data_IF_354407651228
#
_entry.id   IF_354407651228
#
_cell.length_a   1.000
_cell.length_b   1.000
_cell.length_c   1.000
_cell.angle_alpha   90.00
_cell.angle_beta   90.00
_cell.angle_gamma   90.00
#
_symmetry.space_group_name_H-M   'P 1'
#
loop_
_entity.id
_entity.type
_entity.pdbx_description
1 polymer ?
#
# COMPACT_ATOMS: atom_id res chain seq x y z
N UNK A 1 73.18 -51.00 35.52
CA UNK A 1 73.00 -50.25 34.37
C UNK A 1 71.34 -50.32 33.83
N UNK A 2 70.21 -49.75 33.92
CA UNK A 2 69.45 -49.36 33.72
C UNK A 2 68.69 -49.41 32.20
N UNK A 3 67.93 -50.52 32.18
CA UNK A 3 65.91 -49.49 32.28
C UNK A 3 65.66 -49.46 30.89
N UNK A 4 64.36 -49.27 31.33
CA UNK A 4 63.17 -49.07 29.72
C UNK A 4 62.88 -49.95 28.86
N UNK A 5 61.67 -50.17 30.06
CA UNK A 5 60.33 -49.65 29.54
C UNK A 5 59.88 -49.54 28.26
N UNK A 6 59.13 -50.32 27.21
CA UNK A 6 57.72 -50.61 27.80
C UNK A 6 56.89 -49.72 27.05
N UNK A 7 55.83 -49.78 25.96
CA UNK A 7 54.73 -49.32 25.13
C UNK A 7 53.42 -49.98 24.58
N UNK A 8 52.38 -50.04 25.56
CA UNK A 8 51.03 -50.63 24.87
C UNK A 8 50.85 -49.29 24.03
N UNK A 9 50.31 -49.62 22.61
CA UNK A 9 49.48 -49.13 22.15
C UNK A 9 48.12 -48.56 22.39
N UNK A 10 47.75 -47.54 22.94
CA UNK A 10 46.18 -46.98 22.72
C UNK A 10 45.55 -46.75 21.57
N UNK A 11 45.09 -47.51 21.11
CA UNK A 11 43.90 -46.95 20.08
C UNK A 11 43.37 -46.28 21.04
N UNK A 12 43.17 -44.78 20.75
CA UNK A 12 42.15 -43.78 20.66
C UNK A 12 41.05 -43.51 19.53
N UNK A 13 39.75 -44.01 20.14
CA UNK A 13 38.59 -43.55 19.50
C UNK A 13 38.15 -42.61 19.19
N UNK A 14 38.84 -41.65 18.44
CA UNK A 14 37.92 -40.61 18.10
C UNK A 14 36.74 -40.47 17.78
N UNK A 15 35.69 -40.22 19.30
CA UNK A 15 34.39 -39.78 18.72
C UNK A 15 34.44 -38.54 18.07
N UNK A 16 34.76 -38.42 16.52
CA UNK A 16 33.80 -37.52 16.30
C UNK A 16 32.41 -37.05 16.90
N UNK A 17 32.41 -36.15 17.75
CA UNK A 17 31.07 -35.26 17.85
C UNK A 17 30.39 -34.85 16.44
N UNK A 18 29.62 -35.80 15.52
CA UNK A 18 29.08 -35.04 14.69
C UNK A 18 27.58 -34.38 14.87
N UNK A 19 27.73 -33.04 14.72
CA UNK A 19 27.12 -32.09 15.00
C UNK A 19 25.93 -32.24 13.98
N UNK A 20 24.77 -31.88 14.82
CA UNK A 20 23.73 -32.27 13.48
C UNK A 20 23.33 -31.17 12.28
N UNK A 21 24.11 -32.04 11.10
CA UNK A 21 24.00 -31.23 10.08
C UNK A 21 23.01 -30.61 9.83
N UNK A 22 22.74 -29.19 9.55
CA UNK A 22 21.71 -28.11 9.08
C UNK A 22 21.61 -28.56 7.75
N UNK A 23 20.56 -28.73 7.02
CA UNK A 23 19.83 -28.62 5.89
C UNK A 23 20.08 -27.09 4.54
N UNK A 24 19.28 -26.02 5.66
CA UNK A 24 19.30 -24.72 5.63
C UNK A 24 20.59 -24.30 6.12
N UNK A 25 21.28 -22.96 4.89
CA UNK A 25 22.17 -22.13 5.20
C UNK A 25 21.69 -21.04 5.92
N UNK A 26 22.00 -20.47 7.29
CA UNK A 26 21.02 -19.59 8.24
C UNK A 26 22.06 -18.77 8.78
N UNK A 27 21.91 -17.45 8.10
CA UNK A 27 22.80 -16.52 8.67
C UNK A 27 22.74 -15.03 8.50
N UNK A 28 23.15 -14.35 9.83
CA UNK A 28 22.71 -12.48 9.84
C UNK A 28 22.82 -12.01 8.26
N UNK A 29 22.75 -10.82 7.80
CA UNK A 29 22.59 -10.09 6.59
C UNK A 29 22.67 -8.91 7.24
N UNK A 30 23.27 -7.84 6.33
CA UNK A 30 23.22 -6.95 6.37
C UNK A 30 22.55 -5.54 5.66
N UNK A 31 21.32 -6.18 5.39
CA UNK A 31 20.23 -5.39 4.93
C UNK A 31 20.05 -5.36 3.30
N UNK A 32 20.81 -6.01 2.46
CA UNK A 32 20.71 -5.76 1.01
C UNK A 32 19.74 -5.89 0.41
N UNK A 33 19.48 -4.74 -0.43
CA UNK A 33 18.17 -5.25 -1.17
C UNK A 33 16.88 -4.85 -0.99
N UNK A 34 16.70 -6.01 0.18
CA UNK A 34 14.82 -5.89 0.40
C UNK A 34 14.68 -5.88 2.18
N UNK A 35 16.04 -4.97 2.54
CA UNK A 35 15.91 -4.68 4.10
C UNK A 35 15.79 -6.10 4.95
N UNK A 36 16.56 -7.06 4.68
CA UNK A 36 17.16 -8.12 5.59
C UNK A 36 17.80 -8.06 6.32
N UNK A 37 17.97 -8.79 7.82
CA UNK A 37 18.58 -8.77 8.57
C UNK A 37 19.77 -9.87 8.99
N UNK A 38 18.52 -11.60 8.24
CA UNK A 38 18.77 -12.55 8.35
C UNK A 38 18.33 -13.09 6.90
N UNK A 39 19.12 -14.35 6.93
CA UNK A 39 18.61 -15.05 5.83
C UNK A 39 18.15 -16.45 5.67
N UNK A 40 17.84 -17.36 5.01
CA UNK A 40 17.56 -18.74 5.12
C UNK A 40 18.14 -19.13 3.86
N UNK A 41 18.77 -19.95 3.51
CA UNK A 41 19.46 -20.41 1.88
C UNK A 41 19.12 -21.77 1.77
N UNK A 42 18.53 -22.50 0.83
CA UNK A 42 18.43 -23.74 0.45
C UNK A 42 17.42 -24.56 1.49
N UNK A 43 17.21 -25.86 1.44
CA UNK A 43 16.31 -26.88 1.54
C UNK A 43 16.00 -26.69 3.00
N UNK A 44 14.83 -27.00 3.22
CA UNK A 44 14.40 -26.46 4.96
C UNK A 44 14.17 -27.93 5.34
N UNK A 45 15.17 -28.44 6.61
CA UNK A 45 15.51 -29.80 7.14
C UNK A 45 15.20 -29.52 8.30
N UNK A 46 15.62 -30.87 9.38
CA UNK A 46 15.29 -30.95 10.88
C UNK A 46 16.45 -30.59 11.58
N UNK A 47 16.09 -29.84 12.27
CA UNK A 47 16.62 -28.96 13.49
C UNK A 47 17.31 -27.49 12.99
N UNK A 48 16.74 -26.75 11.76
CA UNK A 48 16.84 -25.52 10.97
C UNK A 48 16.37 -24.86 11.79
N UNK A 49 14.88 -24.88 12.53
CA UNK A 49 14.15 -24.46 13.90
C UNK A 49 15.18 -23.95 14.54
N UNK A 50 15.47 -24.82 14.99
CA UNK A 50 16.35 -24.74 16.22
C UNK A 50 18.05 -23.81 16.25
N UNK A 51 18.25 -24.03 14.75
CA UNK A 51 19.53 -23.08 13.92
C UNK A 51 19.14 -21.71 14.27
N UNK A 52 17.61 -21.70 13.80
CA UNK A 52 17.29 -20.23 13.02
C UNK A 52 16.83 -19.33 15.06
N UNK A 53 16.33 -19.92 15.59
CA UNK A 53 15.92 -19.29 16.95
C UNK A 53 17.27 -18.90 17.91
N UNK A 54 18.51 -19.85 17.29
CA UNK A 54 19.62 -19.57 17.76
C UNK A 54 20.50 -18.22 17.33
N UNK A 55 20.32 -18.28 16.35
CA UNK A 55 21.18 -17.39 15.10
C UNK A 55 20.15 -15.66 16.08
N UNK A 56 19.17 -15.90 16.03
CA UNK A 56 17.75 -14.72 16.33
C UNK A 56 18.35 -14.23 17.74
N UNK A 57 19.14 -14.69 18.64
CA UNK A 57 19.24 -14.48 19.67
C UNK A 57 20.82 -13.88 19.68
N UNK A 58 21.17 -14.17 18.41
CA UNK A 58 23.11 -13.49 18.79
C UNK A 58 22.69 -11.99 18.17
N UNK A 59 22.15 -11.85 17.03
CA UNK A 59 21.50 -10.84 16.28
C UNK A 59 20.84 -9.41 17.02
N UNK A 60 21.38 -8.82 17.09
CA UNK A 60 20.94 -7.11 17.36
C UNK A 60 19.51 -7.29 17.38
N UNK A 61 18.66 -6.80 18.15
CA UNK A 61 17.59 -6.20 18.10
C UNK A 61 17.42 -5.22 16.91
N UNK A 62 16.27 -5.24 15.29
CA UNK A 62 16.23 -4.41 14.50
C UNK A 62 15.49 -3.19 15.57
N UNK A 63 15.20 -2.09 14.59
CA UNK A 63 14.48 -0.89 15.73
C UNK A 63 13.19 -1.20 15.09
N UNK A 64 12.55 -1.30 16.43
CA UNK A 64 11.02 -1.39 16.33
C UNK A 64 10.08 -0.45 15.67
N UNK A 65 10.78 0.79 15.18
CA UNK A 65 9.63 2.00 14.58
C UNK A 65 9.73 1.88 13.01
N UNK A 66 10.21 0.29 12.22
CA UNK A 66 10.29 0.55 10.90
C UNK A 66 10.44 -1.39 10.57
N UNK A 67 9.71 -1.31 9.54
CA UNK A 67 9.63 -2.84 9.05
C UNK A 67 10.88 -3.31 8.33
N UNK A 68 11.38 -2.44 7.32
CA UNK A 68 12.84 -2.39 7.05
C UNK A 68 13.86 -2.49 7.65
N UNK A 69 14.69 -3.31 7.44
CA UNK A 69 15.85 -3.57 8.17
C UNK A 69 15.61 -5.32 9.42
N UNK A 70 14.22 -5.61 9.53
CA UNK A 70 13.94 -6.25 10.37
C UNK A 70 13.07 -7.95 9.23
N UNK A 71 13.57 -7.77 8.18
CA UNK A 71 13.06 -9.20 7.28
C UNK A 71 14.04 -10.32 7.25
N UNK A 72 13.60 -11.23 6.79
CA UNK A 72 13.91 -12.62 7.18
C UNK A 72 14.33 -12.87 5.48
N UNK A 73 15.37 -12.82 4.62
CA UNK A 73 15.39 -12.87 3.28
C UNK A 73 15.16 -14.81 3.18
N UNK A 74 14.27 -15.23 1.99
CA UNK A 74 14.10 -16.46 2.15
C UNK A 74 14.62 -16.86 0.56
N UNK A 75 15.41 -17.60 0.36
CA UNK A 75 15.54 -18.65 -0.88
C UNK A 75 15.86 -19.97 -1.13
N UNK A 76 14.68 -20.96 -0.87
CA UNK A 76 14.35 -22.23 -0.67
C UNK A 76 13.12 -22.90 -1.33
N UNK A 77 13.92 -23.69 -1.64
CA UNK A 77 12.54 -24.54 -2.92
C UNK A 77 11.65 -25.60 -1.69
N UNK A 78 11.73 -25.12 -0.09
CA UNK A 78 10.75 -25.63 0.70
C UNK A 78 11.18 -27.04 1.72
N UNK A 79 10.64 -27.35 1.79
CA UNK A 79 11.31 -28.92 2.71
C UNK A 79 10.51 -29.74 3.49
N UNK A 80 10.63 -29.39 4.90
CA UNK A 80 10.04 -29.83 6.35
C UNK A 80 8.99 -28.66 6.64
N UNK A 81 7.80 -29.27 6.41
CA UNK A 81 6.80 -27.92 6.70
C UNK A 81 6.31 -27.70 8.17
N UNK A 82 6.75 -28.82 9.18
CA UNK A 82 6.40 -29.03 10.95
C UNK A 82 7.95 -27.47 11.32
N UNK A 83 8.98 -27.85 10.16
CA UNK A 83 10.23 -26.94 10.85
C UNK A 83 9.93 -25.66 10.60
N UNK A 84 9.37 -25.32 9.57
CA UNK A 84 8.97 -24.15 8.69
C UNK A 84 8.13 -23.76 9.19
N UNK A 85 7.02 -23.97 9.94
CA UNK A 85 5.63 -24.12 10.94
C UNK A 85 6.68 -23.52 12.07
N UNK A 86 7.49 -23.76 12.97
CA UNK A 86 8.27 -23.80 13.75
C UNK A 86 8.94 -22.48 13.78
N UNK A 87 9.70 -22.17 12.33
CA UNK A 87 10.38 -20.72 11.98
C UNK A 87 9.64 -19.84 11.93
N UNK A 88 8.19 -20.13 11.71
CA UNK A 88 6.93 -19.02 11.32
C UNK A 88 6.45 -18.73 13.00
N UNK A 89 6.42 -19.53 13.38
CA UNK A 89 6.50 -18.84 14.95
C UNK A 89 6.92 -18.01 15.51
N UNK A 90 8.70 -18.47 15.37
CA UNK A 90 9.61 -17.43 15.74
C UNK A 90 9.71 -16.11 14.68
N UNK A 91 9.34 -15.65 13.85
CA UNK A 91 8.80 -14.64 12.79
C UNK A 91 7.82 -13.83 13.65
N UNK A 92 6.67 -14.45 14.03
CA UNK A 92 5.79 -14.08 14.30
C UNK A 92 6.02 -13.92 15.61
N UNK A 93 6.30 -14.56 16.85
CA UNK A 93 6.61 -14.27 17.91
C UNK A 93 7.48 -12.38 18.25
N UNK A 94 8.45 -12.45 17.23
CA UNK A 94 9.58 -11.41 17.21
C UNK A 94 8.94 -10.15 16.12
N UNK A 95 7.85 -10.03 15.71
CA UNK A 95 7.28 -9.24 14.71
C UNK A 95 8.10 -8.91 13.79
N UNK A 96 8.60 -10.26 12.77
CA UNK A 96 9.81 -10.15 11.55
C UNK A 96 9.00 -10.04 10.38
N UNK A 97 9.69 -9.52 9.32
CA UNK A 97 8.97 -10.01 8.10
C UNK A 97 9.46 -10.95 7.36
N UNK A 98 9.10 -10.87 6.33
CA UNK A 98 9.75 -12.32 5.30
C UNK A 98 10.06 -11.37 3.80
N UNK A 99 11.01 -11.63 3.29
CA UNK A 99 11.00 -11.42 1.80
C UNK A 99 11.78 -12.56 1.32
N UNK A 100 11.76 -11.99 -0.69
CA UNK A 100 11.97 -13.03 -1.33
C UNK A 100 12.98 -12.06 -2.18
N UNK A 101 13.98 -12.18 -2.07
CA UNK A 101 15.01 -11.49 -2.95
C UNK A 101 15.25 -11.54 -4.30
N UNK A 102 15.40 -10.50 -4.91
CA UNK A 102 16.05 -10.81 -6.71
C UNK A 102 16.55 -11.97 -7.10
N UNK A 103 15.58 -12.51 -7.81
CA UNK A 103 15.89 -14.00 -8.68
C UNK A 103 16.15 -15.01 -7.40
N UNK A 104 15.77 -15.21 -6.17
CA UNK A 104 15.68 -16.10 -5.59
C UNK A 104 14.27 -16.57 -5.22
N UNK A 105 14.45 -17.96 -5.16
CA UNK A 105 12.75 -18.97 -5.18
C UNK A 105 12.79 -19.68 -3.56
N UNK A 106 11.05 -19.09 -2.99
CA UNK A 106 10.53 -19.64 -2.07
C UNK A 106 9.31 -20.85 -2.44
N UNK A 107 9.19 -21.77 -2.53
CA UNK A 107 8.47 -22.67 -2.73
C UNK A 107 8.11 -23.44 -1.31
N UNK A 108 6.54 -24.17 -1.71
CA UNK A 108 6.31 -25.13 -0.93
C UNK A 108 6.22 -24.87 0.22
N UNK A 109 7.37 -25.22 1.53
CA UNK A 109 7.07 -24.96 2.73
C UNK A 109 7.76 -23.63 3.11
N UNK A 110 8.57 -23.31 2.35
CA UNK A 110 9.33 -21.84 2.43
C UNK A 110 8.23 -20.83 2.01
N UNK A 111 7.15 -21.04 1.74
CA UNK A 111 6.21 -20.34 0.76
C UNK A 111 4.91 -19.60 2.15
N UNK A 112 4.96 -21.50 2.67
CA UNK A 112 4.07 -21.00 4.21
C UNK A 112 4.52 -20.08 5.33
N UNK A 113 6.63 -20.49 5.48
CA UNK A 113 7.27 -19.61 6.53
C UNK A 113 7.17 -18.22 5.57
N UNK A 114 6.78 -18.10 5.05
CA UNK A 114 7.08 -16.19 4.42
C UNK A 114 5.52 -15.81 4.32
N UNK A 115 4.40 -16.34 4.73
CA UNK A 115 3.15 -16.09 5.20
C UNK A 115 3.28 -15.60 6.26
N UNK A 116 4.19 -15.87 7.22
CA UNK A 116 4.52 -15.52 8.85
C UNK A 116 4.86 -14.14 9.02
N UNK A 117 5.61 -13.34 7.92
CA UNK A 117 5.62 -12.00 7.79
C UNK A 117 5.03 -11.10 8.03
N UNK A 118 5.37 -10.19 9.08
CA UNK A 118 4.54 -9.40 10.08
C UNK A 118 4.94 -8.36 10.32
N UNK A 119 4.45 -6.99 10.77
CA UNK A 119 4.89 -5.87 11.16
C UNK A 119 3.55 -5.38 12.73
N UNK A 120 4.31 -5.24 13.50
CA UNK A 120 3.41 -4.33 14.23
C UNK A 120 4.03 -3.45 15.52
N UNK A 121 3.41 -2.06 14.70
CA UNK A 121 3.56 -0.74 15.58
C UNK A 121 3.67 -0.88 17.02
N UNK A 122 4.99 -0.33 17.69
CA UNK A 122 5.22 -0.52 19.24
C UNK A 122 4.51 0.62 19.98
N UNK A 123 3.91 1.70 18.87
CA UNK A 123 3.42 3.03 20.00
C UNK A 123 2.36 3.10 18.74
N UNK A 124 1.25 3.32 20.26
CA UNK A 124 -0.05 3.70 19.97
C UNK A 124 -1.54 2.63 19.13
N UNK A 125 -1.43 1.84 17.74
CA UNK A 125 -2.37 0.89 17.71
C UNK A 125 -1.91 -0.39 17.71
N UNK A 126 -2.44 -1.52 18.43
CA UNK A 126 -1.81 -2.90 18.43
C UNK A 126 -2.12 -3.46 16.75
N UNK A 127 -2.33 -2.66 16.04
CA UNK A 127 -2.41 -2.97 14.02
C UNK A 127 -1.01 -4.54 14.26
N UNK A 128 -1.52 -5.36 14.04
CA UNK A 128 -0.70 -6.77 13.18
C UNK A 128 -0.47 -6.29 11.46
N UNK A 129 0.17 -5.40 11.17
CA UNK A 129 0.34 -5.68 9.15
C UNK A 129 0.71 -7.11 9.15
N UNK A 130 0.71 -7.29 7.50
CA UNK A 130 1.47 -8.34 6.94
C UNK A 130 2.63 -7.38 6.68
N UNK A 131 3.90 -8.12 6.34
CA UNK A 131 5.16 -7.46 6.25
C UNK A 131 6.18 -8.78 5.31
N UNK A 132 5.55 -8.79 4.22
CA UNK A 132 5.46 -10.12 2.94
C UNK A 132 6.16 -9.40 1.75
N UNK A 133 7.40 -9.33 1.53
CA UNK A 133 8.10 -8.63 0.52
C UNK A 133 8.68 -9.51 -0.77
N UNK A 134 7.91 -9.75 -1.92
CA UNK A 134 8.22 -9.99 -3.24
C UNK A 134 9.06 -9.16 -4.04
N UNK A 135 9.99 -9.68 -4.23
CA UNK A 135 10.95 -9.02 -5.68
C UNK A 135 10.42 -8.87 -6.26
N UNK A 136 10.11 -8.46 -7.74
CA UNK A 136 9.32 -8.09 -9.04
C UNK A 136 10.03 -9.63 -10.13
N UNK A 137 11.38 -9.89 -9.71
CA UNK A 137 12.05 -11.15 -10.01
C UNK A 137 12.18 -12.31 -9.68
N UNK A 138 11.62 -12.49 -7.90
CA UNK A 138 11.68 -13.29 -7.30
C UNK A 138 10.30 -14.58 -7.52
N UNK A 139 10.88 -15.17 -7.27
CA UNK A 139 9.59 -16.92 -7.73
C UNK A 139 9.10 -16.56 -6.27
N UNK A 140 7.66 -16.85 -6.33
CA UNK A 140 6.76 -17.30 -4.79
C UNK A 140 6.11 -18.29 -5.13
N UNK A 141 5.95 -19.48 -4.58
CA UNK A 141 5.17 -20.41 -5.14
C UNK A 141 4.16 -21.41 -3.88
N UNK A 142 3.30 -22.07 -4.21
CA UNK A 142 1.84 -22.58 -3.44
C UNK A 142 1.62 -23.32 -3.53
N UNK A 143 1.68 -24.49 -3.12
CA UNK A 143 0.84 -25.65 -3.54
C UNK A 143 0.41 -26.71 -2.17
N UNK A 144 -0.60 -27.57 -2.17
CA UNK A 144 -1.06 -28.24 -0.83
C UNK A 144 0.21 -29.20 -0.85
N UNK A 145 0.85 -29.28 0.85
CA UNK A 145 0.85 -29.92 1.55
C UNK A 145 0.62 -31.40 1.55
N UNK A 146 1.79 -32.70 0.67
CA UNK A 146 1.69 -33.95 0.46
C UNK A 146 2.95 -34.66 1.30
N UNK A 147 2.35 -35.22 1.34
CA UNK A 147 3.54 -37.14 1.98
C UNK A 147 3.99 -37.44 0.83
N UNK A 148 5.23 -37.67 0.21
CA UNK A 148 5.79 -37.94 -1.09
C UNK A 148 6.01 -39.70 -0.56
N UNK A 149 5.05 -40.26 -1.15
CA UNK A 149 5.02 -41.88 -1.02
C UNK A 149 5.25 -42.07 -2.91
N UNK A 150 6.00 -43.56 -2.26
CA UNK A 150 6.57 -44.72 -3.34
C UNK A 150 5.54 -44.77 -4.08
N UNK A 151 6.05 -45.17 -5.93
CA UNK A 151 5.30 -45.84 -6.21
C UNK A 151 4.92 -47.03 -5.70
N UNK A 152 4.18 -47.95 -4.88
CA UNK A 152 4.17 -49.21 -4.46
C UNK A 152 2.65 -48.66 -3.80
N UNK A 153 2.13 -50.92 -3.74
CA UNK A 153 1.26 -50.90 -2.85
C UNK A 153 1.25 -50.43 -1.72
N UNK A 154 -0.05 -50.17 -0.78
CA UNK A 154 0.39 -49.58 0.22
C UNK A 154 -0.96 -50.54 1.32
N UNK A 155 -0.54 -50.56 2.50
CA UNK A 155 -1.55 -51.23 3.36
C UNK A 155 -2.25 -50.46 3.81
N UNK A 156 -3.53 -50.31 4.47
CA UNK A 156 -4.72 -49.93 5.07
C UNK A 156 -4.14 -48.75 6.16
N UNK A 157 -3.07 -49.66 6.79
CA UNK A 157 -3.02 -48.70 8.09
C UNK A 157 -1.61 -47.41 7.71
N UNK A 158 -0.81 -47.95 6.90
CA UNK A 158 -0.25 -47.01 6.33
C UNK A 158 -1.04 -45.65 5.77
N UNK A 159 -1.68 -45.87 4.55
CA UNK A 159 -2.92 -44.68 3.98
C UNK A 159 -3.59 -43.90 5.30
N UNK A 160 -4.14 -44.63 6.25
CA UNK A 160 -5.36 -43.98 7.03
C UNK A 160 -3.75 -42.50 8.14
N UNK A 161 -2.28 -43.42 7.77
CA UNK A 161 -1.53 -42.79 8.97
C UNK A 161 -1.04 -41.47 7.59
N UNK A 162 -0.77 -41.90 7.16
CA UNK A 162 -0.52 -40.52 5.71
C UNK A 162 -1.57 -39.90 5.71
N UNK A 163 -2.77 -40.11 5.68
CA UNK A 163 -4.48 -39.22 6.06
C UNK A 163 -4.30 -38.64 6.87
N UNK A 164 -3.78 -38.94 8.49
CA UNK A 164 -4.07 -38.50 9.72
C UNK A 164 -3.02 -37.10 9.47
N UNK A 165 -1.76 -37.77 8.99
CA UNK A 165 -0.46 -36.83 9.16
C UNK A 165 -0.76 -35.51 8.18
N UNK A 166 -1.35 -35.49 7.15
CA UNK A 166 -1.74 -34.77 5.92
C UNK A 166 -3.08 -34.00 6.44
N UNK A 167 -3.64 -33.94 7.31
CA UNK A 167 -4.69 -33.32 8.16
C UNK A 167 -3.85 -32.85 9.48
N UNK A 168 -3.33 -33.31 9.89
CA UNK A 168 -2.74 -32.68 11.30
C UNK A 168 -1.44 -31.77 10.19
N UNK A 169 -0.84 -31.59 9.63
CA UNK A 169 -0.45 -30.66 8.98
C UNK A 169 -1.00 -29.30 8.31
N UNK A 170 -2.21 -29.74 7.72
CA UNK A 170 -3.34 -28.94 7.35
C UNK A 170 -3.99 -27.77 8.85
N UNK A 171 -4.17 -28.72 9.38
CA UNK A 171 -4.02 -28.06 11.20
C UNK A 171 -3.29 -27.18 11.44
N UNK A 172 -1.64 -27.30 11.07
CA UNK A 172 -0.49 -26.52 11.82
C UNK A 172 -0.79 -25.15 10.98
N UNK A 173 -1.17 -25.16 9.52
CA UNK A 173 -1.33 -23.72 8.48
C UNK A 173 -2.45 -23.00 9.30
N UNK A 174 -3.94 -23.74 9.61
CA UNK A 174 -4.52 -23.25 9.86
C UNK A 174 -4.60 -22.33 11.55
N UNK A 175 -3.59 -23.40 12.14
CA UNK A 175 -3.46 -22.58 13.57
C UNK A 175 -2.54 -21.66 13.46
N UNK A 176 -1.30 -21.27 12.94
CA UNK A 176 -0.77 -20.55 12.76
C UNK A 176 -1.75 -19.04 12.14
N UNK A 177 -2.71 -19.30 11.06
CA UNK A 177 -3.50 -18.37 10.95
C UNK A 177 -4.70 -18.20 12.37
N UNK A 178 -5.02 -18.99 12.94
CA UNK A 178 -6.19 -18.46 13.60
C UNK A 178 -5.45 -17.72 15.32
N UNK A 179 -4.18 -18.72 15.75
CA UNK A 179 -3.38 -18.62 16.87
C UNK A 179 -2.76 -17.32 17.25
N UNK A 180 -1.51 -17.25 16.12
CA UNK A 180 -0.96 -16.17 15.73
C UNK A 180 -1.11 -14.60 14.87
N UNK A 181 -2.72 -14.69 14.63
CA UNK A 181 -2.84 -13.72 14.24
C UNK A 181 -2.25 -13.80 12.57
N UNK A 182 -1.79 -14.11 11.89
CA UNK A 182 -1.46 -14.44 10.48
C UNK A 182 -2.14 -14.26 9.65
N UNK A 183 -2.01 -12.89 8.98
CA UNK A 183 -3.53 -12.79 8.24
C UNK A 183 -3.14 -13.44 6.87
N UNK A 184 -3.82 -14.08 6.38
CA UNK A 184 -3.62 -15.33 4.92
C UNK A 184 -5.20 -15.17 4.61
N UNK A 185 -5.10 -14.84 3.46
CA UNK A 185 -6.15 -14.30 2.26
C UNK A 185 -6.99 -16.06 2.42
N UNK A 186 -8.23 -15.37 2.21
CA UNK A 186 -9.06 -17.18 1.96
C UNK A 186 -8.53 -17.54 0.86
N UNK A 187 -8.94 -16.89 -0.10
CA UNK A 187 -8.55 -17.10 -1.71
C UNK A 187 -7.03 -17.98 -1.85
N UNK A 188 -6.32 -17.39 -1.14
CA UNK A 188 -4.23 -17.69 -1.39
C UNK A 188 -4.56 -18.88 -0.58
N UNK A 189 -5.12 -19.44 0.78
CA UNK A 189 -5.60 -20.77 1.83
C UNK A 189 -6.01 -21.21 0.24
N UNK A 190 -7.44 -20.83 -0.11
CA UNK A 190 -7.88 -22.36 -0.68
C UNK A 190 -7.16 -22.65 -2.51
N UNK A 191 -6.29 -21.60 -2.93
CA UNK A 191 -5.93 -21.82 -3.82
C UNK A 191 -4.87 -22.82 -3.83
N UNK A 192 -3.76 -22.79 -2.46
CA UNK A 192 -2.49 -23.48 -2.21
C UNK A 192 -3.19 -24.88 -1.82
N UNK A 193 -4.47 -24.92 -1.29
CA UNK A 193 -4.92 -26.52 -1.01
C UNK A 193 -5.61 -27.13 -2.31
N UNK A 194 -6.07 -26.39 -3.30
CA UNK A 194 -6.37 -26.96 -4.36
C UNK A 194 -5.45 -27.17 -5.36
N UNK A 195 -4.23 -26.74 -5.29
CA UNK A 195 -3.11 -27.12 -6.21
C UNK A 195 -2.63 -28.15 -5.85
N UNK A 196 -2.48 -29.05 -6.36
CA UNK A 196 -1.84 -30.67 -6.54
C UNK A 196 -0.16 -30.29 -5.87
N UNK A 197 0.38 -31.81 -5.02
CA UNK A 197 1.25 -31.28 -4.38
C UNK A 197 2.66 -31.68 -5.59
N UNK A 198 2.53 -32.00 -6.65
CA UNK A 198 3.17 -32.13 -8.07
C UNK A 198 3.15 -30.96 -9.00
N UNK A 199 2.49 -30.21 -8.37
CA UNK A 199 2.09 -28.56 -9.12
C UNK A 199 2.46 -27.66 -8.51
N UNK A 200 2.40 -26.18 -9.05
CA UNK A 200 2.71 -25.41 -8.63
C UNK A 200 1.99 -24.13 -8.73
N UNK A 201 1.13 -23.34 -7.79
CA UNK A 201 0.45 -22.04 -8.62
C UNK A 201 1.58 -20.68 -7.89
N UNK A 202 1.92 -19.77 -8.84
CA UNK A 202 2.62 -18.96 -8.64
C UNK A 202 2.10 -17.72 -8.67
N UNK A 203 3.35 -16.77 -7.75
CA UNK A 203 2.22 -15.04 -7.10
C UNK A 203 2.88 -14.74 -8.95
N UNK A 204 2.34 -14.41 -9.78
CA UNK A 204 3.01 -13.97 -10.83
C UNK A 204 2.48 -12.51 -11.96
N UNK A 205 0.88 -12.01 -11.32
CA UNK A 205 0.37 -10.64 -11.24
C UNK A 205 0.08 -9.67 -9.96
N UNK A 206 0.52 -8.63 -10.50
CA UNK A 206 0.23 -7.15 -9.80
C UNK A 206 -0.84 -7.89 -8.88
N UNK A 207 -2.19 -8.34 -9.55
CA UNK A 207 -4.06 -8.26 -9.26
C UNK A 207 -3.18 -9.82 -7.71
N UNK A 208 -2.97 -10.76 -8.39
CA UNK A 208 -2.71 -12.03 -7.43
C UNK A 208 -1.70 -11.11 -6.09
N UNK A 209 -0.89 -10.41 -6.43
CA UNK A 209 0.11 -10.16 -5.32
C UNK A 209 -0.81 -9.24 -4.35
N UNK A 210 -1.59 -8.32 -4.98
CA UNK A 210 -2.40 -7.42 -4.29
C UNK A 210 -3.37 -8.03 -3.63
N UNK A 211 -4.49 -8.72 -4.49
CA UNK A 211 -5.07 -9.86 -3.37
C UNK A 211 -4.67 -10.64 -2.11
N UNK A 212 -3.78 -10.88 -2.38
CA UNK A 212 -2.83 -11.96 -1.46
C UNK A 212 -2.41 -11.18 -0.09
N UNK A 213 -2.20 -9.75 -0.29
CA UNK A 213 -0.89 -8.93 0.14
C UNK A 213 -0.21 -9.07 0.44
N UNK A 214 0.55 -9.38 -0.45
CA UNK A 214 2.03 -9.80 -0.84
C UNK A 214 2.43 -8.38 -1.21
N UNK A 215 3.05 -7.99 -0.80
CA UNK A 215 3.87 -6.35 -1.20
C UNK A 215 5.00 -6.75 -2.13
N UNK A 216 4.95 -6.10 -3.43
CA UNK A 216 6.27 -6.11 -4.48
C UNK A 216 6.90 -5.11 -4.37
N UNK A 217 8.21 -5.25 -4.07
CA UNK A 217 9.01 -4.29 -4.49
C UNK A 217 10.37 -4.13 -4.58
N UNK A 218 11.14 -3.54 -4.70
CA UNK A 218 11.69 -2.36 -5.18
C UNK A 218 10.75 -2.13 -6.90
N UNK A 219 9.64 -1.46 -6.73
CA UNK A 219 8.63 -1.05 -7.95
C UNK A 219 8.95 0.72 -8.50
N UNK A 220 9.25 0.71 -9.71
CA UNK A 220 8.98 2.83 -10.17
C UNK A 220 7.60 3.26 -10.49
N UNK A 221 7.53 4.10 -9.89
CA UNK A 221 6.56 5.01 -10.37
C UNK A 221 6.27 5.41 -12.31
N UNK A 222 5.44 5.37 -12.04
CA UNK A 222 5.78 6.07 -13.76
C UNK A 222 4.46 7.16 -14.14
N UNK A 223 4.84 7.89 -14.69
CA UNK A 223 3.65 9.43 -15.13
C UNK A 223 3.16 9.31 -16.28
N UNK A 224 2.99 8.24 -17.24
CA UNK A 224 2.55 8.28 -18.18
C UNK A 224 0.86 8.54 -18.28
N UNK A 225 0.27 7.59 -17.45
CA UNK A 225 -1.27 8.26 -17.58
C UNK A 225 -1.41 7.68 -16.31
N UNK A 226 -1.88 8.81 -15.39
CA UNK A 226 -2.04 8.89 -14.10
C UNK A 226 -3.33 8.83 -13.71
N UNK A 227 -4.52 9.19 -14.94
CA UNK A 227 -5.64 8.54 -14.36
C UNK A 227 -5.74 7.39 -14.50
N UNK A 228 -5.07 6.63 -15.12
CA UNK A 228 -5.67 4.93 -14.98
C UNK A 228 -4.60 4.35 -13.81
N UNK A 229 -3.16 5.00 -13.62
CA UNK A 229 -2.36 4.38 -12.13
C UNK A 229 -3.14 4.81 -10.95
N UNK A 230 -4.00 6.24 -10.88
CA UNK A 230 -4.55 5.99 -9.75
C UNK A 230 -5.81 5.02 -9.14
N UNK A 231 -6.81 4.90 -10.56
CA UNK A 231 -7.52 3.67 -10.60
C UNK A 231 -6.93 2.51 -10.28
N UNK A 232 -5.76 2.12 -10.91
CA UNK A 232 -5.38 1.06 -10.27
C UNK A 232 -4.84 0.76 -8.98
N UNK A 233 -4.24 1.61 -8.34
CA UNK A 233 -3.90 1.63 -7.00
C UNK A 233 -5.17 1.57 -6.28
N UNK A 234 -6.20 2.20 -6.53
CA UNK A 234 -7.60 2.13 -5.99
C UNK A 234 -7.97 0.53 -5.92
N UNK A 235 -7.84 -0.23 -7.07
CA UNK A 235 -8.63 -1.81 -7.50
C UNK A 235 -7.59 -2.44 -6.87
N UNK A 236 -7.10 -2.31 -6.88
CA UNK A 236 -5.32 -3.24 -6.43
C UNK A 236 -5.64 -3.38 -4.56
N UNK A 237 -5.51 -1.92 -4.30
CA UNK A 237 -5.72 -2.02 -2.49
C UNK A 237 -7.43 -2.46 -2.21
N UNK A 238 -8.13 -1.98 -3.03
CA UNK A 238 -9.40 -2.73 -2.39
C UNK A 238 -9.47 -4.40 -2.57
N UNK A 239 -9.00 -4.68 -3.72
CA UNK A 239 -8.85 -6.53 -4.48
C UNK A 239 -8.51 -7.21 -2.64
N UNK A 240 -6.96 -6.83 -2.19
CA UNK A 240 -6.38 -7.03 -0.93
C UNK A 240 -7.29 -7.02 -0.18
N UNK A 241 -8.39 -5.47 0.18
CA UNK A 241 -9.19 -5.60 1.63
C UNK A 241 -10.26 -6.51 1.03
N UNK A 242 -10.63 -6.95 0.18
CA UNK A 242 -11.88 -7.86 0.08
C UNK A 242 -11.45 -9.40 -0.35
N UNK A 243 -10.38 -9.58 -0.52
CA UNK A 243 -9.88 -10.93 -1.14
C UNK A 243 -10.28 -11.27 -2.05
N UNK A 244 -10.23 -10.25 -2.79
CA UNK A 244 -11.14 -10.45 -4.35
C UNK A 244 -10.29 -9.48 -5.54
N UNK A 245 -10.30 -10.14 -6.90
CA UNK A 245 -9.44 -9.71 -7.92
C UNK A 245 -9.75 -8.59 -7.87
N UNK A 246 -9.04 -7.56 -8.40
CA UNK A 246 -8.98 -6.12 -8.70
C UNK A 246 -9.50 -6.42 -10.23
N UNK A 247 -9.11 -6.92 -11.33
CA UNK A 247 -9.76 -7.32 -12.62
C UNK A 247 -11.12 -8.03 -12.91
N UNK A 248 -11.62 -8.47 -11.84
CA UNK A 248 -13.15 -8.92 -12.04
C UNK A 248 -13.78 -7.85 -11.65
N UNK A 249 -13.53 -6.72 -11.03
CA UNK A 249 -14.66 -5.55 -11.21
C UNK A 249 -15.00 -4.95 -12.13
N UNK A 250 -16.06 -4.32 -12.31
CA UNK A 250 -16.99 -3.41 -13.53
C UNK A 250 -15.90 -2.08 -13.55
N UNK A 251 -14.47 -1.64 -12.64
CA UNK A 251 -14.21 -0.84 -13.00
C UNK A 251 -12.91 -0.50 -13.27
N UNK A 252 -12.16 -1.70 -13.69
CA UNK A 252 -11.19 -2.40 -14.15
C UNK A 252 -11.02 -2.06 -15.68
N UNK A 253 -11.68 -2.32 -16.63
CA UNK A 253 -12.15 -1.78 -17.88
C UNK A 253 -13.02 -0.49 -18.41
N UNK A 254 -12.97 0.27 -17.34
CA UNK A 254 -13.92 1.58 -17.60
C UNK A 254 -13.11 2.39 -17.38
N UNK A 255 -13.12 3.30 -18.56
CA UNK A 255 -12.53 4.90 -17.88
C UNK A 255 -13.40 5.89 -16.94
N UNK A 256 -14.17 5.43 -16.53
CA UNK A 256 -15.28 6.27 -15.74
C UNK A 256 -14.71 6.15 -14.43
N UNK A 257 -13.31 6.53 -13.94
CA UNK A 257 -13.37 6.60 -12.40
C UNK A 257 -13.07 7.84 -12.41
N UNK A 258 -13.21 9.59 -12.53
CA UNK A 258 -12.72 10.49 -12.51
C UNK A 258 -12.29 10.90 -10.86
N UNK A 259 -11.00 11.69 -10.70
CA UNK A 259 -10.86 12.02 -9.69
C UNK A 259 -11.27 13.31 -9.52
N UNK A 260 -10.63 13.99 -8.05
CA UNK A 260 -11.12 15.31 -7.41
C UNK A 260 -9.59 15.31 -6.79
N UNK A 261 -8.72 16.24 -6.61
CA UNK A 261 -7.57 16.54 -6.15
C UNK A 261 -7.75 17.55 -5.01
N UNK A 262 -6.45 17.18 -4.14
CA UNK A 262 -6.41 18.36 -3.00
C UNK A 262 -4.77 17.94 -2.46
N UNK A 263 -4.71 18.84 -1.71
CA UNK A 263 -3.26 19.31 -0.99
C UNK A 263 -2.29 18.73 -1.63
N UNK A 264 -1.94 19.45 -2.75
CA UNK A 264 -1.42 19.38 -3.88
C UNK A 264 -0.05 19.90 -3.57
N UNK A 265 1.92 19.35 -3.83
CA UNK A 265 2.77 19.38 -3.50
C UNK A 265 3.89 18.92 -4.44
N UNK A 266 5.11 19.44 -4.51
CA UNK A 266 6.02 18.53 -5.35
C UNK A 266 6.50 17.09 -4.66
N UNK A 267 5.82 16.83 -3.61
CA UNK A 267 6.29 16.05 -2.60
C UNK A 267 4.93 14.94 -2.17
N UNK A 268 4.02 15.72 -2.26
CA UNK A 268 2.35 15.39 -1.73
C UNK A 268 1.07 14.92 -2.78
N UNK A 269 0.39 14.51 -2.72
CA UNK A 269 -1.28 14.83 -3.18
C UNK A 269 -2.23 14.14 -2.77
N UNK A 270 -3.09 14.45 -2.81
CA UNK A 270 -4.43 13.66 -2.48
C UNK A 270 -5.79 13.65 -3.34
N UNK A 271 -5.91 12.40 -3.98
CA UNK A 271 -6.64 12.11 -4.61
C UNK A 271 -7.96 11.24 -4.28
N UNK A 272 -9.22 11.97 -4.97
CA UNK A 272 -10.88 11.24 -4.16
C UNK A 272 -11.26 11.31 -5.38
N UNK A 273 -11.84 9.81 -5.71
CA UNK A 273 -12.79 8.99 -7.13
C UNK A 273 -13.70 9.84 -6.85
N UNK A 274 -14.67 10.48 -8.00
CA UNK A 274 -15.85 10.88 -7.82
C UNK A 274 -17.16 10.02 -7.85
N UNK A 275 -17.58 10.05 -7.26
CA UNK A 275 -18.50 8.39 -6.42
C UNK A 275 -18.59 7.15 -6.93
N UNK A 276 -19.05 6.37 -7.27
CA UNK A 276 -19.13 5.22 -7.55
C UNK A 276 -18.18 4.08 -7.24
N UNK A 277 -17.12 4.26 -6.22
CA UNK A 277 -15.93 3.23 -5.53
C UNK A 277 -17.10 2.11 -4.70
N UNK A 278 -16.77 0.90 -5.34
CA UNK A 278 -17.18 0.44 -5.02
C UNK A 278 -18.75 -0.28 -5.53
N UNK A 279 -19.54 -1.40 -5.35
CA UNK A 279 -20.76 -2.04 -5.31
C UNK A 279 -21.61 -0.87 -5.02
N UNK A 280 -22.89 -0.64 -5.56
CA UNK A 280 -23.95 0.85 -5.13
C UNK A 280 -23.88 2.16 -5.30
N UNK A 281 -22.34 2.49 -5.68
CA UNK A 281 -22.12 3.69 -5.92
C UNK A 281 -22.01 4.66 -4.61
N UNK A 282 -22.11 3.94 -3.52
CA UNK A 282 -21.86 4.66 -2.45
C UNK A 282 -20.43 5.13 -1.60
N UNK A 283 -19.37 4.42 -2.45
CA UNK A 283 -18.21 4.31 -1.39
C UNK A 283 -16.90 5.57 -2.60
N UNK A 284 -16.16 6.40 -1.74
CA UNK A 284 -15.11 6.52 -2.30
C UNK A 284 -13.44 6.37 -2.20
N UNK A 285 -12.66 6.34 -2.80
CA UNK A 285 -11.27 5.88 -3.19
C UNK A 285 -10.62 7.23 -3.29
N UNK A 286 -10.42 7.49 -1.25
CA UNK A 286 -9.25 8.64 -1.49
C UNK A 286 -7.93 8.03 -1.20
N UNK A 287 -7.16 8.70 -1.84
CA UNK A 287 -5.78 7.99 -1.69
C UNK A 287 -4.80 9.35 -1.31
N UNK A 288 -4.32 9.53 -0.15
CA UNK A 288 -3.46 10.26 0.20
C UNK A 288 -1.82 9.58 0.02
N UNK A 289 -1.21 10.91 -0.72
CA UNK A 289 0.45 9.76 -1.07
C UNK A 289 1.71 10.89 -0.48
N UNK A 290 2.54 10.46 -0.50
CA UNK A 290 3.40 11.46 -0.07
C UNK A 290 4.69 10.59 -0.69
N UNK A 291 5.70 11.69 -1.28
CA UNK A 291 7.34 10.61 -1.35
C UNK A 291 7.53 10.56 -0.30
N UNK A 292 8.27 9.22 -0.20
CA UNK A 292 9.17 8.83 0.54
C UNK A 292 10.71 8.36 0.62
N UNK A 293 11.11 8.73 -0.54
CA UNK A 293 12.28 7.82 -1.21
C UNK A 293 12.76 6.47 -0.62
N UNK A 294 11.63 6.05 -0.21
CA UNK A 294 11.94 4.32 0.34
C UNK A 294 10.96 3.51 -0.86
N UNK A 295 12.10 3.02 -1.76
CA UNK A 295 11.65 2.30 -2.72
C UNK A 295 11.07 0.48 -1.84
N UNK A 296 11.23 0.31 -0.94
CA UNK A 296 10.27 -0.73 -0.24
C UNK A 296 9.07 -0.91 0.68
N UNK A 297 9.21 0.79 0.83
CA UNK A 297 7.56 1.29 1.81
C UNK A 297 6.49 1.10 0.84
N UNK A 298 5.58 1.53 1.80
CA UNK A 298 4.66 2.36 0.84
C UNK A 298 4.62 3.68 0.58
N UNK A 299 3.82 4.50 -0.35
CA UNK A 299 3.88 5.98 -1.08
C UNK A 299 2.80 6.60 -0.34
N UNK A 300 2.00 6.00 0.73
CA UNK A 300 0.69 6.40 1.39
C UNK A 300 -0.25 5.64 1.56
N UNK A 301 -1.45 5.73 1.81
CA UNK A 301 -2.26 5.20 2.39
C UNK A 301 -3.82 5.40 1.16
N UNK A 302 -4.31 4.35 1.16
CA UNK A 302 -6.02 4.32 0.87
C UNK A 302 -7.02 4.88 1.88
N UNK A 303 -7.81 5.55 1.86
CA UNK A 303 -9.04 5.08 2.82
C UNK A 303 -10.57 5.12 1.98
N UNK A 304 -11.32 4.31 2.41
CA UNK A 304 -12.49 4.23 1.57
C UNK A 304 -13.43 4.75 2.70
N UNK A 305 -14.09 5.85 1.89
CA UNK A 305 -15.01 6.38 2.80
C UNK A 305 -16.77 5.68 2.36
N UNK A 306 -17.73 5.86 2.88
CA UNK A 306 -19.02 5.56 2.57
C UNK A 306 -18.95 4.08 2.94
N UNK A 307 -20.42 3.64 2.59
CA UNK A 307 -20.75 1.67 3.04
C UNK A 307 -21.85 1.44 3.74
N UNK A 308 -22.18 0.14 3.61
CA UNK A 308 -22.94 -0.14 4.41
C UNK A 308 -22.77 -0.32 6.52
N UNK A 309 -21.86 0.28 6.25
CA UNK A 309 -21.47 0.36 7.83
C UNK A 309 -20.93 1.23 8.26
N UNK A 310 -20.51 2.48 7.34
CA UNK A 310 -19.47 3.52 7.91
C UNK A 310 -18.48 3.65 8.90
N UNK A 311 -17.78 2.64 8.51
CA UNK A 311 -16.78 2.01 8.79
C UNK A 311 -15.40 2.25 7.36
N UNK A 312 -14.53 3.35 7.81
CA UNK A 312 -13.32 3.91 7.47
C UNK A 312 -12.44 3.01 7.38
N UNK A 313 -12.36 2.15 6.23
CA UNK A 313 -11.05 1.03 6.06
C UNK A 313 -10.08 1.96 5.04
N UNK A 314 -8.85 1.98 6.28
CA UNK A 314 -7.63 2.23 5.82
C UNK A 314 -6.17 1.04 5.17
N UNK A 315 -5.72 1.37 4.04
CA UNK A 315 -5.04 0.44 3.75
C UNK A 315 -3.91 0.89 3.23
N UNK A 316 -2.63 0.71 3.22
CA UNK A 316 -1.46 1.28 2.80
C UNK A 316 -0.95 0.68 0.83
N UNK A 317 -0.79 1.90 0.41
CA UNK A 317 -0.42 1.36 -1.16
C UNK A 317 1.04 1.44 -1.26
N UNK A 318 1.08 1.06 -2.26
CA UNK A 318 2.78 0.70 -2.85
C UNK A 318 3.04 0.89 -4.20
N UNK A 319 4.30 1.11 -4.78
CA UNK A 319 4.46 1.45 -5.96
C UNK A 319 3.58 0.50 -7.01
N UNK A 320 3.50 -0.59 -6.42
CA UNK A 320 3.39 -1.61 -7.45
C UNK A 320 1.64 -1.77 -7.93
N UNK A 321 1.04 -1.09 -6.82
CA UNK A 321 -0.42 -1.13 -7.24
C UNK A 321 -0.71 -0.23 -8.01
N UNK A 322 -0.46 1.09 -8.38
CA UNK A 322 0.05 1.26 -9.29
C UNK A 322 -0.38 1.26 -11.25
N UNK A 323 -0.01 -0.14 -10.99
CA UNK A 323 0.16 -1.03 -12.25
C UNK A 323 -0.79 -1.71 -12.60
N UNK A 324 -1.07 -1.75 -13.84
CA UNK A 324 -2.71 -2.72 -14.38
C UNK A 324 -1.98 -4.06 -13.50
N UNK A 325 -3.63 -4.62 -13.04
CA UNK A 325 -3.74 -5.50 -12.42
C UNK A 325 -3.42 -6.73 -12.84
N UNK A 326 -3.15 -6.66 -14.58
CA UNK A 326 -2.90 -7.99 -15.04
C UNK A 326 -1.19 -7.95 -15.73
N UNK A 327 -0.50 -7.24 -14.91
CA UNK A 327 0.44 -6.75 -15.32
C UNK A 327 1.34 -8.17 -14.70
N UNK A 328 2.30 -8.70 -15.79
CA UNK A 328 3.40 -9.75 -14.63
C UNK A 328 4.31 -9.05 -13.93
N UNK A 329 4.00 -9.43 -12.77
CA UNK A 329 5.65 -9.37 -11.81
C UNK A 329 6.61 -9.10 -12.71
N UNK A 330 7.01 -9.81 -12.87
CA UNK A 330 8.41 -9.65 -13.74
C UNK A 330 8.65 -8.52 -15.17
N UNK A 331 7.71 -7.84 -15.70
CA UNK A 331 7.27 -6.57 -16.45
C UNK A 331 7.61 -5.14 -15.81
N UNK A 332 7.39 -5.32 -13.93
CA UNK A 332 7.29 -4.19 -13.47
C UNK A 332 8.37 -3.69 -13.39
N UNK A 333 8.68 -2.00 -13.64
CA UNK A 333 9.95 -1.34 -13.46
C UNK A 333 10.79 -1.42 -12.20
N UNK A 334 11.37 -1.84 -11.93
CA UNK A 334 12.44 -2.00 -10.73
C UNK A 334 12.85 -0.94 -10.40
N UNK A 335 13.26 -0.04 -9.37
CA UNK A 335 13.48 1.31 -8.82
C UNK A 335 14.71 0.85 -8.11
N UNK A 336 15.89 0.09 -8.86
CA UNK A 336 17.22 0.12 -8.35
C UNK A 336 17.69 1.20 -8.00
N UNK A 337 17.60 2.07 -7.95
CA UNK A 337 18.36 3.69 -7.19
C UNK A 337 17.10 4.60 -6.87
N UNK A 338 17.25 5.83 -5.93
CA UNK A 338 16.50 7.03 -5.25
C UNK A 338 16.11 7.84 -6.80
N UNK A 339 17.12 7.82 -8.04
CA UNK A 339 16.55 8.50 -8.94
C UNK A 339 15.58 7.83 -9.42
N UNK A 340 15.66 6.56 -9.91
CA UNK A 340 14.89 5.47 -9.88
C UNK A 340 13.06 4.96 -10.02
N UNK A 341 13.13 5.46 -8.51
CA UNK A 341 11.42 5.51 -7.84
C UNK A 341 10.51 5.98 -8.58
N UNK A 342 10.96 7.48 -9.60
CA UNK A 342 10.20 7.79 -10.14
C UNK A 342 8.85 8.91 -8.97
N UNK A 343 9.53 8.93 -8.07
CA UNK A 343 8.14 9.91 -7.26
C UNK A 343 8.14 11.48 -7.77
N UNK A 344 9.32 12.11 -8.11
CA UNK A 344 9.39 12.95 -8.57
C UNK A 344 8.37 13.59 -10.00
N UNK A 345 8.64 12.98 -11.08
CA UNK A 345 7.72 13.14 -12.41
C UNK A 345 5.88 12.38 -11.88
N UNK A 346 6.38 11.79 -10.98
CA UNK A 346 4.59 10.85 -10.56
C UNK A 346 4.14 11.99 -9.97
N UNK A 347 4.68 13.03 -8.79
CA UNK A 347 3.64 13.75 -8.52
C UNK A 347 3.27 15.12 -9.41
N UNK A 348 4.61 15.53 -10.03
CA UNK A 348 4.38 16.60 -11.30
C UNK A 348 3.41 16.03 -11.86
N UNK A 349 2.97 15.11 -12.54
CA UNK A 349 2.10 14.46 -13.51
C UNK A 349 0.90 14.51 -12.45
N UNK A 350 0.58 14.18 -11.65
CA UNK A 350 -0.79 14.47 -10.51
C UNK A 350 -0.80 15.66 -10.33
N UNK A 351 -0.13 16.92 -10.48
CA UNK A 351 -0.27 18.15 -10.65
C UNK A 351 -0.48 18.94 -11.55
N UNK A 352 -0.10 18.29 -12.85
CA UNK A 352 -0.63 18.55 -14.59
C UNK A 352 -2.31 18.31 -14.21
N UNK A 353 -2.45 16.83 -14.21
CA UNK A 353 -4.09 16.16 -14.36
C UNK A 353 -4.57 17.34 -13.09
N UNK A 354 -4.66 17.40 -11.93
CA UNK A 354 -5.23 18.40 -11.36
C UNK A 354 -5.36 19.99 -11.77
N UNK A 355 -4.34 20.42 -12.46
CA UNK A 355 -4.39 21.44 -13.32
C UNK A 355 -5.43 21.67 -14.63
N UNK A 356 -5.14 20.47 -15.36
CA UNK A 356 -6.71 20.50 -15.90
C UNK A 356 -7.95 20.23 -15.47
N UNK A 357 -8.17 19.64 -14.86
CA UNK A 357 -9.75 19.68 -13.79
C UNK A 357 -9.61 20.78 -13.46
N UNK A 358 -8.94 21.02 -12.41
CA UNK A 358 -9.33 22.78 -11.37
C UNK A 358 -9.62 24.05 -12.38
N UNK A 359 -9.01 23.92 -13.53
CA UNK A 359 -8.67 25.31 -14.22
C UNK A 359 -9.96 25.38 -15.26
N UNK A 360 -10.92 23.95 -15.55
CA UNK A 360 -11.83 24.07 -16.58
C UNK A 360 -13.12 24.66 -15.66
N UNK A 361 -13.17 24.45 -14.46
CA UNK A 361 -14.21 24.59 -13.44
C UNK A 361 -15.39 26.08 -14.11
N UNK A 362 -16.49 25.23 -14.52
CA UNK A 362 -17.04 26.65 -15.17
C UNK A 362 -17.92 26.96 -13.50
N UNK A 363 -17.31 28.23 -13.01
CA UNK A 363 -18.43 28.84 -11.56
C UNK A 363 -19.69 29.72 -12.58
N UNK A 364 -21.21 28.50 -11.66
CA UNK A 364 -21.94 29.42 -12.18
C UNK A 364 -23.00 29.95 -11.23
N UNK A 365 -22.81 30.37 -10.07
CA UNK A 365 -23.23 30.82 -8.87
C UNK A 365 -22.16 31.96 -8.34
N UNK A 366 -22.87 32.72 -7.71
CA UNK A 366 -22.11 33.89 -6.89
C UNK A 366 -21.72 33.59 -5.37
N UNK A 367 -23.35 32.03 -5.33
CA UNK A 367 -23.31 31.34 -3.80
C UNK A 367 -22.53 30.25 -3.64
N UNK A 368 -21.89 29.90 -2.65
CA UNK A 368 -21.54 28.84 -2.11
C UNK A 368 -22.51 27.57 -2.04
N UNK A 369 -22.87 26.58 -1.87
CA UNK A 369 -23.87 25.65 -1.57
C UNK A 369 -23.02 24.68 0.03
N UNK A 370 -22.14 24.75 -0.45
CA UNK A 370 -21.30 23.55 0.86
C UNK A 370 -20.30 24.65 0.96
N UNK A 371 -19.85 24.58 3.01
CA UNK A 371 -19.01 24.88 3.49
C UNK A 371 -17.77 24.50 3.13
N UNK A 372 -17.63 23.69 2.55
CA UNK A 372 -16.03 23.42 2.12
C UNK A 372 -16.06 23.30 0.37
N UNK A 373 -14.72 24.07 0.46
CA UNK A 373 -14.84 24.53 -1.15
C UNK A 373 -13.21 23.70 -1.75
N UNK A 374 -12.54 24.37 -2.72
CA UNK A 374 -11.35 24.53 -3.45
C UNK A 374 -10.54 25.05 -4.05
N UNK A 375 -9.41 25.38 -4.06
CA UNK A 375 -9.04 26.38 -5.10
C UNK A 375 -8.77 26.20 -6.17
N UNK A 376 -9.46 27.16 -7.31
CA UNK A 376 -9.60 26.49 -8.50
C UNK A 376 -9.02 27.87 -9.21
N UNK A 377 -9.20 27.33 -10.76
CA UNK A 377 -8.51 29.28 -11.69
C UNK A 377 -7.38 29.59 -11.35
N UNK A 378 -6.57 29.17 -10.58
CA UNK A 378 -4.81 29.45 -10.59
C UNK A 378 -4.06 28.88 -11.40
N UNK A 379 -2.62 29.42 -11.37
CA UNK A 379 -1.49 28.48 -12.45
C UNK A 379 -0.99 27.73 -10.71
N UNK A 380 -0.55 28.00 -9.73
CA UNK A 380 -0.08 27.78 -8.38
C UNK A 380 -0.77 28.02 -7.19
N UNK A 381 -1.06 29.24 -7.03
CA UNK A 381 -1.69 29.53 -6.43
C UNK A 381 -2.44 31.01 -5.90
N UNK A 382 -3.24 30.83 -5.11
CA UNK A 382 -4.47 32.55 -4.77
C UNK A 382 -3.85 33.24 -3.39
N UNK A 383 -3.61 34.09 -3.56
CA UNK A 383 -3.44 35.35 -2.13
C UNK A 383 -4.30 35.48 -1.22
N UNK A 384 -4.39 34.42 0.40
CA UNK A 384 -4.99 34.60 1.28
C UNK A 384 -4.59 35.79 1.70
N UNK A 385 -5.62 36.97 2.20
CA UNK A 385 -5.71 38.04 2.87
C UNK A 385 -6.19 38.64 3.81
N UNK A 386 -5.97 39.88 4.37
CA UNK A 386 -6.19 39.93 6.06
C UNK A 386 -7.81 40.43 5.92
N UNK A 387 -8.25 41.21 4.62
CA UNK A 387 -9.33 41.77 4.39
C UNK A 387 -9.52 41.56 2.70
N UNK A 388 -11.27 41.93 2.93
CA UNK A 388 -11.81 41.15 1.32
C UNK A 388 -10.61 42.14 0.08
N UNK A 389 -10.41 42.09 -0.79
CA UNK A 389 -10.33 43.23 -1.97
C UNK A 389 -8.48 43.05 -2.14
N UNK A 390 -8.28 43.40 -3.33
CA UNK A 390 -6.92 43.58 -3.62
C UNK A 390 -5.93 44.23 -2.83
N UNK A 391 -6.59 45.21 -1.92
CA UNK A 391 -5.74 46.53 -1.41
C UNK A 391 -5.29 45.82 -0.04
N UNK A 392 -5.48 44.54 0.57
CA UNK A 392 -5.94 44.42 1.50
C UNK A 392 -3.91 43.63 1.51
N UNK A 393 -3.86 42.81 3.14
CA UNK A 393 -2.19 42.44 3.14
C UNK A 393 -2.20 41.43 2.90
N UNK A 394 -1.09 40.27 2.26
CA UNK A 394 -1.34 39.01 2.10
C UNK A 394 -0.80 38.05 3.44
N UNK A 395 -1.39 37.51 3.60
CA UNK A 395 -0.99 36.56 4.97
C UNK A 395 -0.74 35.33 4.64
N UNK A 396 -0.59 34.38 3.56
CA UNK A 396 -0.87 33.49 2.87
C UNK A 396 -0.97 33.38 1.30
N UNK A 397 0.16 32.52 0.92
CA UNK A 397 -0.23 31.58 -0.51
C UNK A 397 -1.01 30.59 -0.54
N UNK A 398 -2.28 30.54 -1.02
CA UNK A 398 -3.14 29.08 -0.79
C UNK A 398 -2.99 28.22 -1.99
N UNK A 399 -2.04 26.77 -2.64
CA UNK A 399 -2.30 26.45 -3.28
C UNK A 399 -3.22 25.96 -4.02
N UNK A 400 -3.38 25.69 -5.78
CA UNK A 400 -3.97 25.44 -6.44
C UNK A 400 -5.15 23.74 -5.73
N UNK A 401 -5.91 23.23 -5.96
CA UNK A 401 -6.59 22.63 -5.35
C UNK A 401 -6.82 22.54 -3.68
N UNK A 402 -6.14 23.34 -2.99
CA UNK A 402 -6.21 23.32 -1.31
C UNK A 402 -7.71 23.23 -1.07
N UNK A 403 -8.34 22.45 -0.06
CA UNK A 403 -9.95 22.01 0.48
C UNK A 403 -9.48 23.26 1.66
N UNK A 404 -10.34 24.09 1.31
CA UNK A 404 -10.86 25.44 2.22
C UNK A 404 -12.14 25.37 3.27
N UNK A 405 -12.70 25.67 4.11
CA UNK A 405 -13.52 25.52 4.75
C UNK A 405 -13.89 27.00 4.89
N UNK A 406 -15.19 27.18 4.23
CA UNK A 406 -16.27 28.86 4.08
C UNK A 406 -16.49 29.28 5.61
N UNK A 407 -16.47 30.73 5.87
CA UNK A 407 -17.21 30.62 7.36
C UNK A 407 -18.15 30.51 7.68
N UNK A 408 -18.76 31.41 6.43
CA UNK A 408 -20.42 31.39 6.16
C UNK A 408 -20.80 31.85 4.56
N UNK A 409 -21.26 30.66 4.24
CA UNK A 409 -21.42 30.97 2.71
C UNK A 409 -22.83 31.39 2.66
N UNK A 410 -23.32 32.39 3.20
CA UNK A 410 -24.04 33.01 2.45
C UNK A 410 -23.65 34.53 2.85
N UNK A 411 -22.65 35.14 3.28
CA UNK A 411 -21.67 36.09 3.62
C UNK A 411 -20.63 36.44 2.59
N UNK A 412 -21.63 37.00 1.22
CA UNK A 412 -21.00 37.52 0.22
C UNK A 412 -19.90 38.91 0.80
N UNK A 413 -18.85 39.11 0.93
CA UNK A 413 -18.21 40.46 1.04
C UNK A 413 -18.07 40.84 -0.19
N UNK A 414 -18.13 42.54 -0.32
CA UNK A 414 -17.67 43.37 -1.93
C UNK A 414 -17.38 44.33 -1.24
N UNK A 415 -15.82 44.84 -1.46
CA UNK A 415 -15.07 45.28 -1.11
C UNK A 415 -15.24 47.20 -1.54
N UNK A 416 -15.43 47.24 -2.75
CA UNK A 416 -15.50 48.11 -3.32
C UNK A 416 -17.42 48.57 -3.24
N UNK A 417 -17.70 49.23 -1.98
CA UNK A 417 -18.69 49.60 -1.39
C UNK A 417 -18.95 51.20 -2.89
N UNK A 418 -20.09 50.24 -3.69
CA UNK A 418 -20.05 51.29 -4.81
C UNK A 418 -21.41 50.56 -5.81
N UNK A 419 -21.51 51.55 -6.89
CA UNK A 419 -23.26 50.79 -7.72
C UNK A 419 -22.92 49.68 -8.46
N UNK A 420 -21.73 49.10 -8.48
CA UNK A 420 -21.35 48.38 -9.16
C UNK A 420 -21.21 46.98 -8.29
N UNK A 421 -21.17 47.05 -7.10
CA UNK A 421 -20.82 45.70 -5.82
C UNK A 421 -22.37 45.87 -6.53
N UNK A 422 -23.81 46.53 -5.84
CA UNK A 422 -25.08 46.92 -5.89
C UNK A 422 -25.27 45.93 -7.27
N UNK A 423 -25.15 46.25 -7.96
CA UNK A 423 -25.40 45.94 -9.74
C UNK A 423 -24.93 44.31 -9.43
N UNK A 424 -23.91 44.11 -9.12
CA UNK A 424 -23.37 42.40 -9.18
C UNK A 424 -23.85 41.97 -7.55
N UNK A 425 -24.52 42.41 -7.05
CA UNK A 425 -25.13 41.39 -5.72
C UNK A 425 -26.64 41.48 -6.70
N UNK A 426 -27.30 42.41 -7.38
CA UNK A 426 -29.10 42.35 -7.53
C UNK A 426 -28.87 40.63 -8.95
N UNK A 427 -27.55 41.30 -9.82
CA UNK A 427 -27.92 40.06 -10.76
C UNK A 427 -27.62 39.00 -9.81
N UNK A 428 -26.99 38.23 -9.35
CA UNK A 428 -27.03 37.09 -8.91
C UNK A 428 -28.22 36.64 -7.60
N UNK A 429 -28.71 37.74 -7.39
CA UNK A 429 -29.99 37.30 -6.80
C UNK A 429 -31.22 37.03 -7.69
N UNK A 430 -31.07 38.51 -8.50
CA UNK A 430 -31.78 37.58 -9.60
C UNK A 430 -31.75 36.32 -10.64
N UNK A 431 -30.69 35.79 -11.01
CA UNK A 431 -30.03 34.42 -11.42
C UNK A 431 -30.35 33.52 -10.79
N UNK A 432 -30.47 33.68 -8.95
CA UNK A 432 -30.75 32.23 -8.19
C UNK A 432 -32.22 32.34 -8.36
N UNK A 433 -32.93 33.21 -8.55
CA UNK A 433 -34.51 32.88 -9.07
C UNK A 433 -34.84 32.22 -11.01
N UNK A 434 -34.21 33.00 -11.72
CA UNK A 434 -34.37 32.65 -12.68
C UNK A 434 -32.68 31.75 -13.21
N UNK A 435 -32.54 30.66 -12.92
CA UNK A 435 -31.31 29.95 -13.48
C UNK A 435 -30.98 29.67 -14.93
N UNK A 436 -32.01 29.47 -15.82
CA UNK A 436 -31.88 29.56 -17.23
C UNK A 436 -31.43 31.37 -17.94
N UNK A 437 -31.68 32.00 -17.34
CA UNK A 437 -31.62 33.19 -17.94
C UNK A 437 -29.77 33.53 -18.72
N UNK A 438 -29.73 33.12 -19.76
CA UNK A 438 -27.96 33.31 -20.24
C UNK A 438 -27.83 34.73 -19.83
N UNK A 439 -28.13 36.14 -20.02
CA UNK A 439 -28.07 37.35 -19.91
C UNK A 439 -27.60 37.88 -18.36
N UNK A 440 -28.54 37.33 -17.49
CA UNK A 440 -27.84 37.32 -16.03
C UNK A 440 -26.76 36.57 -15.86
N UNK A 441 -26.96 35.22 -16.35
CA UNK A 441 -25.47 34.53 -16.33
C UNK A 441 -24.26 35.28 -16.63
N UNK A 442 -24.66 35.82 -17.73
CA UNK A 442 -23.27 36.41 -18.54
C UNK A 442 -22.95 37.61 -17.25
N UNK A 443 -23.73 38.38 -16.83
CA UNK A 443 -23.54 39.22 -15.54
C UNK A 443 -22.68 39.18 -14.94
N UNK A 444 -23.37 38.28 -14.03
CA UNK A 444 -22.74 37.52 -12.97
C UNK A 444 -21.32 36.58 -13.35
N UNK A 445 -21.12 36.22 -14.28
CA UNK A 445 -19.69 35.41 -14.86
C UNK A 445 -18.90 37.05 -14.60
N UNK A 446 -19.05 38.02 -15.63
CA UNK A 446 -18.22 38.84 -15.66
C UNK A 446 -17.82 39.49 -13.94
N UNK A 447 -18.87 39.65 -12.99
CA UNK A 447 -18.68 40.41 -11.75
C UNK A 447 -17.85 39.00 -11.10
N UNK A 448 -17.96 38.12 -11.78
CA UNK A 448 -16.90 36.81 -10.61
C UNK A 448 -15.66 37.32 -10.86
N UNK A 449 -15.37 37.36 -12.75
CA UNK A 449 -13.93 37.65 -13.17
C UNK A 449 -13.56 38.87 -13.02
N UNK A 450 -14.16 39.82 -12.58
CA UNK A 450 -14.05 40.72 -12.27
C UNK A 450 -13.47 41.28 -10.55
N UNK A 451 -13.89 39.93 -9.69
CA UNK A 451 -13.30 40.30 -8.72
C UNK A 451 -14.38 40.98 -7.37
N UNK A 452 -15.17 41.14 -7.84
CA UNK A 452 -16.32 41.62 -6.73
C UNK A 452 -16.48 41.11 -5.51
N UNK A 453 -16.46 39.91 -5.61
CA UNK A 453 -16.95 39.12 -4.65
C UNK A 453 -16.17 38.42 -3.57
N UNK A 454 -16.19 38.08 -2.22
CA UNK A 454 -15.38 37.24 -1.68
C UNK A 454 -15.45 36.96 -0.38
N UNK A 455 -15.44 35.52 -0.16
CA UNK A 455 -15.33 34.88 0.99
C UNK A 455 -14.41 34.67 1.95
N UNK A 456 -14.71 34.55 3.37
CA UNK A 456 -13.61 34.59 4.77
C UNK A 456 -13.88 32.92 4.46
N UNK A 457 -12.72 32.71 4.22
CA UNK A 457 -12.17 31.42 4.21
C UNK A 457 -11.27 30.48 5.88
N UNK A 458 -11.19 29.44 5.61
CA UNK A 458 -10.17 29.05 7.12
C UNK A 458 -9.23 28.16 5.96
N UNK A 459 -8.36 27.88 5.66
CA UNK A 459 -7.06 27.42 4.84
C UNK A 459 -6.89 26.31 6.10
N UNK A 460 -6.11 24.84 4.53
CA UNK A 460 -5.77 23.65 5.80
C UNK A 460 -5.21 23.99 6.87
N UNK A 461 -4.41 24.93 7.26
CA UNK A 461 -3.94 25.13 8.27
C UNK A 461 -4.29 25.50 9.54
N UNK A 462 -5.24 26.23 8.99
CA UNK A 462 -6.53 26.75 10.50
C UNK A 462 -6.75 28.34 9.90
N UNK A 463 -5.39 28.63 9.56
CA UNK A 463 -5.49 30.24 8.96
C UNK A 463 -6.67 30.73 8.42
N UNK A 464 -7.50 31.73 8.99
CA UNK A 464 -8.49 32.88 8.61
C UNK A 464 -7.97 34.24 7.72
N UNK A 465 -8.74 33.76 6.48
CA UNK A 465 -8.60 35.33 5.73
C UNK A 465 -9.49 35.25 4.34
N UNK A 466 -9.70 36.17 3.58
CA UNK A 466 -10.65 36.42 2.49
C UNK A 466 -9.81 35.85 1.27
N UNK A 467 -10.40 35.24 0.31
CA UNK A 467 -10.34 34.85 -1.31
C UNK A 467 -11.59 35.42 -2.03
N UNK A 468 -11.30 35.70 -3.19
CA UNK A 468 -12.08 35.72 -4.04
C UNK A 468 -12.72 35.41 -4.44
N UNK A 469 -14.35 35.22 -4.98
CA UNK A 469 -15.38 33.92 -5.26
C UNK A 469 -14.73 33.40 -6.66
N UNK A 470 -13.97 33.76 -7.78
CA UNK A 470 -13.26 33.47 -8.59
C UNK A 470 -12.82 32.33 -8.81
N UNK A 471 -11.75 32.10 -7.30
CA UNK A 471 -11.05 31.56 -7.42
C UNK A 471 -11.33 29.93 -6.07
N UNK A 472 -12.83 29.77 -6.13
CA UNK A 472 -13.19 28.76 -5.02
C UNK A 472 -13.98 28.18 -5.91
N UNK A 473 -14.06 26.51 -6.00
CA UNK A 473 -15.17 25.99 -6.12
C UNK A 473 -15.73 24.60 -5.40
N UNK A 474 -16.88 24.28 -5.48
CA UNK A 474 -17.52 23.28 -4.39
C UNK A 474 -16.71 22.03 -4.52
#
# INVERSE_FOLDING_TARGET
MKQVLGRLAMAATLWTLAGAAQAATITGSDGQGMGCFARIDGPIGLWDARAFTALLAELPEPDPASPVGRRICLDSIGGTLAEAVRMADEITRRSLGTAVPEGATCESACAVLFLAGRFSHIVGETAVLPDRLLHPRGTLGFHSPALVTEDRPYAREEVNTAHSLALSTLGEVLRMRSETGTQIADSLLLTMLNTPANDMTYVETVEQAAQWQIEVAPVALTAVDIESALRYACLNADGGMLDQRPSDTYLYGSANLPFSYANLGPDRAQATSLGGFRAEAAAECELTLAATGDPLGPIGYLTIEGGLANEDTRSEVYAYQFHDPRLPLEALPVADSPAAIGEKPFFAAIQAAARRELSEVEIRSCWLLSPEARIVNVREYVNLRDGPGFGSSVVRQVPLGERVRVIATQDLQTPEGGDRARTCLKACNDLALDTANEGLRAQVNACIEDNVFWYEIRDGSGQAGYISRQFLDE
#
